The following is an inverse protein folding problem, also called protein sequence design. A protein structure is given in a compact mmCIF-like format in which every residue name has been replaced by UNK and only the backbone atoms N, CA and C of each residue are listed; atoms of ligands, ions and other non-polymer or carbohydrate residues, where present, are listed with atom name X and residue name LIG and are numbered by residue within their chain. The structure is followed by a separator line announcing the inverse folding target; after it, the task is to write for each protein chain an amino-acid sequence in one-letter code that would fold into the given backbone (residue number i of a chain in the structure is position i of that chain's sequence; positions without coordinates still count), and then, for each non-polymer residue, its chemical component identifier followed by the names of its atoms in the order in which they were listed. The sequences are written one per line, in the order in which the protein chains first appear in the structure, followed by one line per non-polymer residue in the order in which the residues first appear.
data_IF_600492221698
#
_entry.id   IF_600492221698
#
_cell.length_a   1.000
_cell.length_b   1.000
_cell.length_c   1.000
_cell.angle_alpha   90.00
_cell.angle_beta   90.00
_cell.angle_gamma   90.00
#
_symmetry.space_group_name_H-M   'P 1'
#
loop_
_entity.id
_entity.type
_entity.pdbx_description
1 polymer ?
#
# COMPACT_ATOMS: atom_id res chain seq x y z
N UNK A 1 -34.18 53.98 43.58
CA UNK A 1 -33.86 52.31 42.80
C UNK A 1 -33.52 52.59 41.65
N UNK A 2 -32.38 51.78 41.53
CA UNK A 2 -31.51 52.35 40.22
C UNK A 2 -31.84 50.78 39.23
N UNK A 3 -32.37 50.84 38.27
CA UNK A 3 -32.77 49.52 37.21
C UNK A 3 -31.21 49.73 36.12
N UNK A 4 -30.26 48.39 36.63
CA UNK A 4 -28.91 48.65 35.28
C UNK A 4 -29.50 47.40 34.41
N UNK A 5 -29.71 47.66 33.24
CA UNK A 5 -30.08 46.35 32.40
C UNK A 5 -28.36 46.25 32.03
N UNK A 6 -28.65 44.60 32.20
CA UNK A 6 -26.87 43.98 31.53
C UNK A 6 -27.47 43.51 30.38
N UNK A 7 -27.45 44.31 28.68
CA UNK A 7 -26.80 43.13 28.02
C UNK A 7 -26.21 42.59 26.78
N UNK A 8 -25.78 41.51 27.19
CA UNK A 8 -25.06 40.33 27.08
C UNK A 8 -25.06 40.29 25.37
N UNK A 9 -23.82 40.05 25.06
CA UNK A 9 -22.89 40.04 23.52
C UNK A 9 -23.11 38.74 23.17
N UNK A 10 -23.62 37.55 22.62
CA UNK A 10 -22.90 36.66 22.08
C UNK A 10 -22.01 36.92 20.95
N UNK A 11 -21.13 36.35 21.11
CA UNK A 11 -19.84 36.22 20.68
C UNK A 11 -20.21 34.99 19.26
N UNK A 12 -20.51 34.90 18.10
CA UNK A 12 -21.29 34.38 17.35
C UNK A 12 -19.17 33.60 16.44
N UNK A 13 -18.98 32.99 17.20
CA UNK A 13 -17.80 32.48 16.43
C UNK A 13 -17.88 31.57 15.36
N UNK A 14 -17.70 31.83 14.08
CA UNK A 14 -17.71 31.30 12.91
C UNK A 14 -16.46 30.13 12.38
N UNK A 15 -16.95 29.13 12.78
CA UNK A 15 -16.10 27.89 12.44
C UNK A 15 -16.12 27.86 10.77
N UNK A 16 -15.23 28.68 10.05
CA UNK A 16 -14.89 28.42 8.87
C UNK A 16 -14.36 26.62 8.74
N UNK A 17 -14.79 25.84 8.14
CA UNK A 17 -14.37 24.53 7.92
C UNK A 17 -13.87 24.64 6.71
N UNK A 18 -12.69 24.38 7.28
CA UNK A 18 -11.08 24.02 5.83
C UNK A 18 -11.90 23.29 5.35
N UNK A 19 -12.57 23.39 4.22
CA UNK A 19 -12.59 21.63 3.43
C UNK A 19 -11.20 20.88 2.64
N UNK A 20 -11.20 19.86 3.80
CA UNK A 20 -9.73 19.15 2.94
C UNK A 20 -9.73 18.87 2.11
N UNK A 21 -8.56 19.50 0.99
CA UNK A 21 -8.72 19.47 -0.23
C UNK A 21 -7.95 18.02 -0.15
N UNK A 22 -8.50 17.16 -1.17
CA UNK A 22 -8.67 15.21 -1.41
C UNK A 22 -6.60 15.38 -1.94
N UNK A 23 -6.31 14.59 -1.96
CA UNK A 23 -4.48 14.84 -2.58
C UNK A 23 -4.31 13.20 -3.61
N UNK A 24 -4.25 13.64 -4.59
CA UNK A 24 -4.34 12.50 -5.40
C UNK A 24 -2.95 12.70 -6.30
N UNK A 25 -3.23 11.61 -7.36
CA UNK A 25 -1.70 11.18 -8.43
C UNK A 25 -1.71 12.07 -9.99
N UNK A 26 -1.39 13.32 -10.43
CA UNK A 26 -1.43 13.60 -11.67
C UNK A 26 -0.97 12.23 -12.35
N UNK A 27 0.32 11.89 -12.27
CA UNK A 27 0.59 10.64 -12.86
C UNK A 27 0.55 9.36 -12.19
N UNK A 28 -0.35 8.27 -12.26
CA UNK A 28 -0.71 6.97 -11.46
C UNK A 28 0.97 6.35 -11.17
N UNK A 29 1.15 6.29 -10.23
CA UNK A 29 2.27 4.78 -9.94
C UNK A 29 1.94 4.00 -10.93
N UNK A 30 3.05 2.90 -11.17
CA UNK A 30 3.18 1.62 -11.76
C UNK A 30 3.46 0.95 -10.97
N UNK A 31 2.24 -0.68 -10.98
CA UNK A 31 3.18 -2.31 -10.88
C UNK A 31 3.96 -2.46 -11.86
N UNK A 32 5.27 -2.52 -11.80
CA UNK A 32 6.19 -2.95 -12.88
C UNK A 32 6.10 -4.60 -12.63
N UNK A 33 5.85 -5.23 -11.33
CA UNK A 33 6.37 -6.08 -11.78
C UNK A 33 5.86 -6.69 -10.43
N UNK A 34 5.08 -8.35 -10.18
CA UNK A 34 4.96 -9.04 -9.06
C UNK A 34 5.47 -10.50 -9.04
N UNK A 35 6.35 -10.96 -8.60
CA UNK A 35 7.19 -12.12 -8.44
C UNK A 35 7.07 -13.07 -7.31
N UNK A 36 7.38 -14.34 -7.66
CA UNK A 36 7.92 -14.77 -6.92
C UNK A 36 9.59 -15.80 -7.08
N UNK A 37 9.71 -15.99 -5.59
CA UNK A 37 11.22 -16.76 -6.19
C UNK A 37 11.03 -18.02 -6.22
N UNK A 38 10.22 -18.80 -6.45
CA UNK A 38 9.75 -20.28 -5.96
C UNK A 38 8.41 -20.05 -6.47
N UNK A 39 7.87 -20.55 -7.59
CA UNK A 39 6.78 -21.25 -8.05
C UNK A 39 6.05 -22.36 -7.43
N UNK A 40 6.83 -23.27 -7.00
CA UNK A 40 6.08 -24.64 -6.61
C UNK A 40 4.64 -24.30 -5.46
N UNK A 41 4.21 -24.93 -5.94
CA UNK A 41 2.82 -25.38 -4.96
C UNK A 41 3.08 -25.88 -3.84
N UNK A 42 2.80 -25.31 -2.26
CA UNK A 42 2.74 -25.99 -1.08
C UNK A 42 4.14 -25.61 -0.58
N UNK A 43 5.49 -25.16 -1.20
CA UNK A 43 6.60 -24.51 -0.77
C UNK A 43 6.68 -23.42 0.84
N UNK A 44 7.03 -23.81 1.53
CA UNK A 44 6.93 -22.99 2.88
C UNK A 44 7.97 -21.65 2.76
N UNK A 45 8.99 -21.33 1.52
CA UNK A 45 10.30 -20.13 2.15
C UNK A 45 10.04 -19.26 0.85
N UNK A 46 8.69 -19.12 0.06
CA UNK A 46 9.15 -18.26 -1.09
C UNK A 46 9.01 -16.78 -0.72
N UNK A 47 9.75 -16.15 -1.33
CA UNK A 47 9.78 -14.84 -1.24
C UNK A 47 8.68 -14.20 -2.11
N UNK A 48 7.62 -13.16 -1.92
CA UNK A 48 7.14 -12.38 -2.54
C UNK A 48 7.20 -11.11 -3.31
N UNK A 49 7.61 -10.56 -4.01
CA UNK A 49 8.09 -9.06 -4.43
C UNK A 49 7.22 -8.20 -5.36
N UNK A 50 6.62 -6.83 -4.68
CA UNK A 50 5.76 -6.16 -5.44
C UNK A 50 6.89 -4.99 -5.77
N UNK A 51 7.09 -4.74 -7.32
CA UNK A 51 8.26 -3.52 -7.46
C UNK A 51 6.87 -2.65 -8.01
N UNK A 52 6.88 -1.11 -7.77
CA UNK A 52 5.79 -0.27 -7.72
C UNK A 52 7.33 0.95 -8.44
N UNK A 53 6.74 1.69 -9.28
CA UNK A 53 7.73 3.01 -9.90
C UNK A 53 6.70 4.30 -9.49
N UNK A 54 7.31 5.22 -9.41
CA UNK A 54 6.36 6.42 -9.09
C UNK A 54 7.03 7.14 -10.51
N UNK A 55 6.22 7.82 -11.44
CA UNK A 55 6.24 8.56 -12.36
C UNK A 55 7.13 9.87 -11.92
N UNK A 56 8.05 10.60 -12.77
CA UNK A 56 8.47 12.18 -12.28
C UNK A 56 7.65 12.96 -12.50
N UNK A 57 6.33 13.04 -13.15
CA UNK A 57 5.22 13.53 -13.37
C UNK A 57 4.10 13.31 -12.33
N UNK A 58 4.17 12.18 -11.26
CA UNK A 58 3.34 12.25 -10.55
C UNK A 58 2.48 12.99 -9.54
N UNK A 59 3.16 13.95 -9.37
CA UNK A 59 2.41 15.04 -9.06
C UNK A 59 2.37 15.28 -7.22
N UNK A 60 2.26 14.01 -6.99
CA UNK A 60 2.24 13.68 -5.67
C UNK A 60 3.46 11.91 -5.55
N UNK A 61 4.11 12.74 -4.10
CA UNK A 61 5.14 11.26 -3.66
C UNK A 61 3.68 10.09 -3.33
N UNK A 62 4.49 8.99 -3.58
CA UNK A 62 3.69 8.03 -2.74
C UNK A 62 4.11 7.91 -1.47
N UNK A 63 3.13 8.10 -0.66
CA UNK A 63 3.07 7.66 0.94
C UNK A 63 3.03 6.49 1.24
N UNK A 64 2.28 5.45 0.24
CA UNK A 64 2.18 4.06 0.45
C UNK A 64 1.19 2.95 -0.19
N UNK A 65 1.43 1.97 0.03
CA UNK A 65 0.25 0.72 -0.27
C UNK A 65 -0.24 -0.20 0.23
N UNK A 66 -1.32 -0.43 -0.67
CA UNK A 66 -2.22 -1.52 -0.46
C UNK A 66 -2.65 -2.57 -1.14
N UNK A 67 -1.70 -3.92 -0.84
CA UNK A 67 -1.74 -4.79 -1.19
C UNK A 67 -2.74 -6.32 -0.68
N UNK A 68 -3.53 -6.49 -1.95
CA UNK A 68 -4.72 -7.44 -1.71
C UNK A 68 -4.07 -8.89 -1.86
N UNK A 69 -4.95 -9.71 -0.44
CA UNK A 69 -4.11 -10.85 -0.46
C UNK A 69 -5.35 -11.57 -0.81
N UNK A 70 -5.27 -12.74 -2.54
CA UNK A 70 -6.44 -13.40 -2.80
C UNK A 70 -6.43 -14.47 -1.97
N UNK A 71 -7.59 -15.46 -1.45
CA UNK A 71 -8.11 -16.37 -1.22
C UNK A 71 -7.19 -17.34 -1.61
N UNK A 72 -6.86 -18.35 -0.44
CA UNK A 72 -6.01 -19.31 -0.56
C UNK A 72 -4.01 -19.03 -0.76
N UNK A 73 -3.98 -17.85 -0.76
CA UNK A 73 -3.42 -17.06 -0.31
C UNK A 73 -3.05 -16.69 0.98
N UNK A 74 -1.84 -17.46 2.43
CA UNK A 74 -1.43 -17.34 3.64
C UNK A 74 -1.70 -15.77 3.66
N UNK A 75 -1.70 -14.80 4.47
CA UNK A 75 -1.46 -13.48 5.04
C UNK A 75 0.11 -13.76 5.42
N UNK A 76 0.89 -12.63 5.32
CA UNK A 76 2.35 -12.85 5.65
C UNK A 76 2.25 -12.15 7.19
N UNK A 77 3.34 -12.30 7.92
CA UNK A 77 3.29 -12.11 9.04
C UNK A 77 3.84 -10.37 9.06
N UNK A 78 3.39 -9.63 9.87
CA UNK A 78 3.97 -8.26 9.70
C UNK A 78 5.48 -7.94 10.04
N UNK A 79 6.33 -9.07 10.80
CA UNK A 79 7.80 -8.89 11.17
C UNK A 79 8.37 -9.22 9.59
N UNK A 80 7.83 -10.05 8.51
CA UNK A 80 8.30 -10.64 7.39
C UNK A 80 8.08 -9.83 6.65
N UNK A 81 7.45 -8.80 6.72
CA UNK A 81 7.72 -7.73 5.47
C UNK A 81 8.23 -6.47 5.20
N UNK A 82 9.14 -6.27 4.36
CA UNK A 82 10.00 -5.20 4.23
C UNK A 82 9.89 -4.73 2.60
N UNK A 83 10.40 -3.62 2.98
CA UNK A 83 10.50 -2.06 1.75
C UNK A 83 11.75 -2.08 1.20
N UNK A 84 12.68 -2.31 0.01
CA UNK A 84 13.60 -1.90 -0.53
C UNK A 84 13.15 -1.16 -1.60
N UNK A 85 14.45 0.04 -1.51
CA UNK A 85 14.47 1.30 -3.00
C UNK A 85 14.77 0.28 -4.24
N UNK A 86 15.13 0.88 -4.90
CA UNK A 86 15.12 0.33 -6.99
C UNK A 86 17.03 0.16 -6.81
N UNK A 87 17.37 0.85 -5.41
CA UNK A 87 18.87 0.52 -5.56
C UNK A 87 19.26 -0.24 -3.92
N UNK A 88 18.61 -1.05 -4.17
CA UNK A 88 18.69 -2.18 -3.05
C UNK A 88 19.01 -1.50 -1.44
N UNK A 89 18.76 -0.60 -1.13
CA UNK A 89 18.78 0.19 0.27
C UNK A 89 17.27 -0.22 1.08
N UNK A 90 17.62 -0.11 2.49
CA UNK A 90 16.36 -0.53 3.31
C UNK A 90 15.25 0.93 3.29
N UNK A 91 13.97 0.74 2.99
CA UNK A 91 13.10 1.33 2.81
C UNK A 91 12.57 1.49 4.44
N UNK A 92 12.24 2.62 5.34
CA UNK A 92 11.36 2.30 6.69
C UNK A 92 10.11 2.54 6.51
N UNK A 93 9.40 1.61 6.94
CA UNK A 93 7.56 1.35 7.22
C UNK A 93 7.59 2.13 8.39
N UNK A 94 6.29 2.90 8.23
CA UNK A 94 5.91 3.45 9.52
C UNK A 94 4.79 2.72 10.08
N UNK A 95 4.09 2.30 9.47
CA UNK A 95 3.05 1.20 9.47
C UNK A 95 2.78 -0.04 8.59
N UNK A 96 2.28 -1.05 9.44
CA UNK A 96 2.15 -2.30 8.69
C UNK A 96 1.03 -2.46 9.74
N UNK A 97 -0.30 -3.22 8.65
CA UNK A 97 -1.46 -3.45 8.96
C UNK A 97 -1.60 -4.47 7.96
N UNK A 98 -2.05 -5.68 8.64
CA UNK A 98 -2.48 -6.63 7.87
C UNK A 98 -3.94 -7.49 8.46
N UNK A 99 -4.85 -7.29 7.25
CA UNK A 99 -6.14 -7.83 7.79
C UNK A 99 -6.35 -8.70 6.91
N UNK A 100 -7.59 -9.40 6.78
CA UNK A 100 -8.20 -10.57 6.59
C UNK A 100 -7.84 -10.84 5.03
N UNK A 101 -7.73 -9.30 4.17
CA UNK A 101 -7.71 -9.58 2.51
C UNK A 101 -6.51 -8.65 2.39
N UNK A 102 -6.09 -7.96 3.35
CA UNK A 102 -5.06 -6.93 2.40
C UNK A 102 -3.74 -6.40 3.60
N UNK A 103 -2.80 -5.99 3.19
CA UNK A 103 -1.65 -6.02 3.96
C UNK A 103 -1.85 -3.88 3.51
N UNK A 104 -1.66 -3.10 4.45
CA UNK A 104 -1.86 -2.05 4.53
C UNK A 104 -0.34 -0.90 4.83
N UNK A 105 0.35 -0.51 4.34
CA UNK A 105 1.63 0.07 4.24
C UNK A 105 1.73 1.20 4.15
N UNK A 106 2.33 1.92 5.38
CA UNK A 106 3.04 3.10 5.33
C UNK A 106 4.14 3.72 5.11
N UNK A 107 4.92 4.45 4.45
CA UNK A 107 6.24 4.31 4.01
C UNK A 107 5.99 5.66 5.27
N UNK A 108 7.77 5.48 6.15
CA UNK A 108 8.24 6.17 7.06
C UNK A 108 8.91 7.80 6.62
N UNK A 109 9.03 8.01 5.26
CA UNK A 109 9.49 8.77 4.04
C UNK A 109 8.84 8.85 2.96
N UNK A 110 7.76 9.08 2.16
CA UNK A 110 7.54 8.98 0.81
C UNK A 110 8.28 9.14 -0.11
N UNK A 111 7.63 7.78 -0.90
CA UNK A 111 9.14 7.59 -2.45
C UNK A 111 8.41 8.74 -2.85
N UNK A 112 9.09 9.58 -3.39
CA UNK A 112 9.41 10.87 -4.23
C UNK A 112 9.08 10.54 -6.02
N UNK A 113 8.42 11.23 -6.47
CA UNK A 113 8.38 11.30 -7.84
C UNK A 113 9.97 11.16 -8.77
N UNK A 114 9.59 10.14 -9.58
CA UNK A 114 10.99 9.21 -9.90
C UNK A 114 11.40 7.89 -9.58
N UNK A 115 10.81 7.80 -8.12
CA UNK A 115 11.02 6.92 -7.26
C UNK A 115 11.09 5.64 -7.49
N UNK A 116 11.41 4.43 -7.03
CA UNK A 116 11.10 2.98 -6.61
C UNK A 116 11.32 2.37 -5.50
N UNK A 117 9.90 1.55 -5.41
CA UNK A 117 10.07 0.57 -4.14
C UNK A 117 9.71 -0.67 -4.33
N UNK A 118 10.42 -1.79 -3.75
CA UNK A 118 9.81 -3.11 -3.93
C UNK A 118 9.12 -3.27 -2.43
N UNK A 119 8.10 -3.74 -2.21
CA UNK A 119 7.54 -4.84 -1.45
C UNK A 119 8.29 -5.82 -1.67
N UNK A 120 8.61 -6.86 0.01
CA UNK A 120 8.65 -8.17 0.13
C UNK A 120 8.31 -8.59 1.06
N UNK A 121 7.40 -9.61 0.84
CA UNK A 121 6.97 -10.68 1.65
C UNK A 121 7.77 -12.22 2.00
N UNK A 122 8.65 -12.02 3.09
CA UNK A 122 9.63 -13.23 3.15
C UNK A 122 9.52 -13.67 4.69
N UNK A 123 9.19 -15.10 5.11
CA UNK A 123 9.15 -16.07 4.25
C UNK A 123 7.53 -16.41 4.09
N UNK A 124 7.04 -16.20 3.17
CA UNK A 124 5.53 -16.81 2.34
C UNK A 124 5.84 -18.34 1.83
N UNK A 125 4.40 -18.65 2.49
CA UNK A 125 3.80 -20.24 2.14
C UNK A 125 3.09 -20.06 0.81
N UNK A 126 3.85 -20.48 -0.49
CA UNK A 126 2.92 -20.92 -0.96
C UNK A 126 1.31 -21.46 -0.79
N UNK A 127 0.82 -21.27 -2.42
CA UNK A 127 -0.59 -21.73 -2.05
C UNK A 127 -0.67 -23.62 -2.19
N UNK A 128 -1.93 -24.47 -1.22
CA UNK A 128 -1.70 -25.82 -1.71
C UNK A 128 -1.47 -26.41 -2.76
N UNK A 129 -1.96 -25.83 -3.55
CA UNK A 129 -2.50 -25.85 -5.57
C UNK A 129 -2.07 -25.29 -6.20
N UNK A 130 -1.66 -25.35 -7.09
CA UNK A 130 -1.46 -24.94 -8.34
C UNK A 130 -2.35 -23.72 -8.84
N UNK A 131 -2.02 -22.94 -9.60
CA UNK A 131 -3.15 -21.76 -10.17
C UNK A 131 -1.97 -20.36 -9.84
N UNK A 132 -3.18 -19.50 -10.86
CA UNK A 132 -2.28 -17.95 -11.11
C UNK A 132 -3.50 -17.11 -9.80
N UNK A 133 -2.64 -16.43 -9.29
CA UNK A 133 -3.09 -15.62 -7.53
C UNK A 133 -3.10 -14.16 -8.23
N UNK A 134 -4.06 -13.46 -8.10
CA UNK A 134 -4.17 -11.94 -8.36
C UNK A 134 -4.33 -10.84 -6.89
N UNK A 135 -3.08 -10.31 -6.85
CA UNK A 135 -3.04 -9.64 -5.95
C UNK A 135 -3.71 -8.05 -6.52
N UNK A 136 -4.19 -7.41 -5.54
CA UNK A 136 -4.95 -5.75 -5.65
C UNK A 136 -3.54 -4.77 -5.49
N UNK A 137 -3.27 -4.19 -6.07
CA UNK A 137 -2.08 -3.26 -5.84
C UNK A 137 -2.73 -1.54 -6.49
N UNK A 138 -2.83 -1.11 -4.96
CA UNK A 138 -3.45 0.49 -4.65
C UNK A 138 -2.29 1.00 -3.91
N UNK A 139 -2.27 2.22 -4.74
CA UNK A 139 -1.05 3.38 -4.13
C UNK A 139 -1.43 4.50 -3.31
N UNK A 140 -1.12 4.87 -2.36
CA UNK A 140 -1.59 5.82 -1.28
C UNK A 140 -0.80 6.94 -1.56
N UNK A 141 -1.50 8.41 -2.12
CA UNK A 141 -0.76 9.52 -1.90
C UNK A 141 0.01 10.23 -0.80
N UNK A 142 0.84 10.64 -0.41
CA UNK A 142 1.22 11.02 1.01
C UNK A 142 0.36 12.58 1.11
N UNK A 143 -0.08 12.16 2.49
CA UNK A 143 -1.10 13.16 3.28
C UNK A 143 -2.03 12.68 3.78
N UNK A 144 -2.30 13.45 4.92
CA UNK A 144 -3.93 13.19 5.43
C UNK A 144 -5.20 12.86 5.09
N UNK A 145 -5.29 13.48 3.93
CA UNK A 145 -6.77 13.02 2.66
C UNK A 145 -6.36 13.09 1.18
N UNK A 146 -6.46 11.44 0.94
CA UNK A 146 -6.01 11.16 -0.30
C UNK A 146 -6.73 9.72 -0.99
N UNK A 147 -6.41 10.33 -2.27
CA UNK A 147 -7.15 9.72 -3.13
C UNK A 147 -6.65 8.41 -3.29
N UNK A 148 -6.89 6.73 -3.19
CA UNK A 148 -6.39 5.85 -3.68
C UNK A 148 -6.20 5.68 -4.97
N UNK A 149 -5.36 5.10 -5.49
CA UNK A 149 -5.31 4.66 -6.94
C UNK A 149 -4.71 3.11 -7.07
N UNK A 150 -6.05 2.31 -7.78
CA UNK A 150 -5.81 1.49 -7.92
C UNK A 150 -4.63 1.34 -9.12
N UNK A 151 -3.97 0.45 -9.31
CA UNK A 151 -2.54 -0.10 -10.28
C UNK A 151 -2.89 -0.67 -11.17
N UNK A 152 -3.49 -2.11 -10.80
CA UNK A 152 -3.39 -3.31 -11.58
C UNK A 152 -3.28 -4.68 -10.60
N UNK A 153 -3.41 -5.57 -11.04
CA UNK A 153 -3.27 -7.32 -10.36
C UNK A 153 -1.90 -7.43 -10.52
N UNK A 154 -1.15 -7.70 -9.58
CA UNK A 154 0.01 -8.31 -9.55
C UNK A 154 -0.10 -9.80 -9.32
N UNK A 155 0.22 -10.49 -10.71
CA UNK A 155 0.17 -11.72 -10.81
C UNK A 155 1.03 -12.59 -11.23
N UNK A 156 0.44 -13.41 -10.15
CA UNK A 156 2.00 -14.80 -9.66
C UNK A 156 1.27 -15.96 -9.61
N UNK A 157 1.62 -17.28 -10.47
CA UNK A 157 1.27 -18.38 -10.58
C UNK A 157 2.42 -19.29 -10.20
N UNK A 158 1.59 -20.10 -9.22
CA UNK A 158 2.05 -21.72 -8.85
C UNK A 158 2.22 -22.69 -9.37
N UNK A 159 2.64 -23.76 -9.23
CA UNK A 159 2.75 -24.93 -10.51
C UNK A 159 3.03 -26.08 -9.51
N UNK A 160 1.86 -27.09 -9.51
CA UNK A 160 1.76 -27.98 -8.93
C UNK A 160 3.02 -29.35 -9.11
N UNK A 161 3.84 -30.20 -8.31
CA UNK A 161 4.18 -30.90 -7.89
C UNK A 161 3.74 -32.07 -9.21
N UNK A 162 4.60 -32.13 -10.14
CA UNK A 162 4.12 -33.39 -11.29
C UNK A 162 2.93 -32.66 -12.38
N UNK A 163 3.19 -31.63 -12.38
CA UNK A 163 2.23 -30.98 -13.77
C UNK A 163 3.08 -31.47 -15.19
N UNK A 164 3.15 -32.32 -15.53
CA UNK A 164 3.28 -32.57 -16.76
C UNK A 164 3.07 -31.46 -18.07
N UNK A 165 4.05 -31.23 -18.74
CA UNK A 165 3.43 -30.24 -19.62
C UNK A 165 2.74 -30.11 -20.83
#
# INVERSE_FOLDING_TARGET
MKHFWLASLFFIASVQSAEATEIFFSKVPELKRSATDNFSSAYNYARYTFEVTVPVESGASLGGLVIGIPFGIRLPSPDYIQAVSGDGKPVALKTIQVTSGAVRLGFAEAIAPGGQVNIEFYPMRNPRTGGTFLFEVTALPAGETVHPQFLSYGRITFYSPGGRR
#
